data_IF_058360893339
#
_entry.id   IF_058360893339
#
_cell.length_a   1.000
_cell.length_b   1.000
_cell.length_c   1.000
_cell.angle_alpha   90.00
_cell.angle_beta   90.00
_cell.angle_gamma   90.00
#
_symmetry.space_group_name_H-M   'P 1'
#
loop_
_entity.id
_entity.type
_entity.pdbx_description
1 polymer ?
#
# COMPACT_ATOMS: atom_id res chain seq x y z
N UNK A 1 21.97 -14.56 10.83
CA UNK A 1 20.91 -14.54 9.92
C UNK A 1 21.28 -16.46 9.27
N UNK A 2 20.51 -17.13 9.40
CA UNK A 2 20.93 -18.24 8.52
C UNK A 2 20.14 -18.46 7.09
N UNK A 3 20.72 -18.81 6.26
CA UNK A 3 20.31 -19.09 4.77
C UNK A 3 19.35 -20.57 4.71
N UNK A 4 18.31 -20.13 4.12
CA UNK A 4 17.96 -21.40 3.63
C UNK A 4 16.94 -21.20 2.48
N UNK A 5 16.86 -22.78 1.11
CA UNK A 5 16.99 -22.40 0.34
C UNK A 5 15.38 -23.01 -0.11
N UNK A 6 14.21 -22.16 0.14
CA UNK A 6 12.60 -23.24 0.07
C UNK A 6 12.03 -22.64 -1.61
N UNK A 7 11.35 -23.93 -1.83
CA UNK A 7 10.25 -24.06 -2.45
C UNK A 7 9.10 -23.45 -2.22
N UNK A 8 8.14 -22.47 -3.61
CA UNK A 8 7.28 -21.93 -2.42
C UNK A 8 6.15 -21.50 -4.21
N UNK A 9 5.05 -21.54 -3.93
CA UNK A 9 4.47 -21.36 -5.01
C UNK A 9 4.09 -20.54 -5.91
N UNK A 10 4.13 -19.85 -7.03
CA UNK A 10 4.30 -18.92 -8.16
C UNK A 10 3.61 -17.69 -7.54
N UNK A 11 2.56 -17.91 -7.18
CA UNK A 11 1.34 -16.64 -6.55
C UNK A 11 1.89 -16.00 -5.02
N UNK A 12 3.07 -16.98 -4.53
CA UNK A 12 3.93 -16.24 -3.44
C UNK A 12 5.00 -15.59 -3.73
N UNK A 13 5.70 -15.83 -4.82
CA UNK A 13 6.65 -15.27 -5.88
C UNK A 13 5.79 -14.25 -6.38
N UNK A 14 4.72 -13.74 -6.75
CA UNK A 14 4.39 -12.58 -7.27
C UNK A 14 3.76 -11.38 -6.75
N UNK A 15 3.38 -12.16 -5.27
CA UNK A 15 3.34 -11.36 -4.28
C UNK A 15 4.51 -10.39 -3.22
N UNK A 16 5.17 -11.55 -3.21
CA UNK A 16 6.63 -10.69 -2.98
C UNK A 16 7.03 -9.69 -3.99
N UNK A 17 7.34 -10.08 -5.35
CA UNK A 17 7.61 -9.35 -6.24
C UNK A 17 6.75 -8.27 -6.11
N UNK A 18 5.29 -7.60 -5.68
CA UNK A 18 4.64 -6.76 -6.08
C UNK A 18 4.76 -6.04 -4.39
N UNK A 19 5.09 -6.54 -3.65
CA UNK A 19 5.74 -5.93 -1.94
C UNK A 19 6.81 -4.80 -2.09
N UNK A 20 7.77 -5.78 -3.24
CA UNK A 20 9.02 -5.11 -3.63
C UNK A 20 8.57 -3.65 -4.65
N UNK A 21 8.05 -4.09 -4.94
CA UNK A 21 7.42 -3.20 -6.32
C UNK A 21 7.20 -1.64 -5.78
N UNK A 22 6.14 -2.29 -4.70
CA UNK A 22 5.60 -0.81 -4.08
C UNK A 22 6.05 -0.43 -2.55
N UNK A 23 7.27 -0.61 -2.99
CA UNK A 23 8.17 -0.20 -1.62
C UNK A 23 7.94 -0.69 0.10
N UNK A 24 6.91 -1.87 0.26
CA UNK A 24 6.49 -2.51 1.41
C UNK A 24 7.69 -3.53 2.20
N UNK A 25 8.70 -3.63 0.85
CA UNK A 25 9.89 -4.58 1.46
C UNK A 25 10.92 -4.12 0.53
N UNK A 26 12.14 -3.70 1.30
CA UNK A 26 13.73 -3.67 0.98
C UNK A 26 13.81 -4.43 0.03
N UNK A 27 13.95 -5.63 -0.20
CA UNK A 27 14.26 -6.69 -1.07
C UNK A 27 13.31 -7.79 -0.73
N UNK A 28 13.82 -9.23 -2.06
CA UNK A 28 12.87 -10.28 -1.60
C UNK A 28 12.80 -11.29 -0.43
N UNK A 29 14.37 -11.32 0.43
CA UNK A 29 14.32 -12.02 1.10
C UNK A 29 13.71 -11.15 2.76
N UNK A 30 13.17 -9.92 2.69
CA UNK A 30 12.59 -9.07 3.21
C UNK A 30 11.22 -9.28 2.95
N UNK A 31 10.64 -9.23 2.01
CA UNK A 31 9.29 -9.86 1.99
C UNK A 31 8.92 -11.14 2.51
N UNK A 32 9.76 -11.99 2.22
CA UNK A 32 9.59 -13.90 2.57
C UNK A 32 9.44 -13.45 4.10
N UNK A 33 10.25 -13.06 4.84
CA UNK A 33 10.51 -12.87 6.32
C UNK A 33 9.00 -11.90 6.78
N UNK A 34 8.73 -10.52 5.81
CA UNK A 34 7.44 -10.29 6.64
C UNK A 34 6.43 -11.73 6.45
N UNK A 35 5.99 -11.97 4.86
CA UNK A 35 5.17 -13.20 4.71
C UNK A 35 4.97 -14.06 5.77
N UNK A 36 6.05 -14.73 6.17
CA UNK A 36 6.46 -15.74 7.23
C UNK A 36 6.37 -15.17 8.91
N UNK A 37 6.31 -14.08 8.74
CA UNK A 37 5.81 -13.20 10.50
C UNK A 37 4.34 -12.71 10.65
N UNK A 38 4.04 -12.37 9.57
CA UNK A 38 2.04 -11.91 9.39
C UNK A 38 1.08 -12.94 9.02
N UNK A 39 1.75 -14.01 8.20
CA UNK A 39 1.09 -14.86 7.59
C UNK A 39 1.03 -13.97 6.10
N UNK A 40 0.83 -14.63 4.85
CA UNK A 40 -0.13 -14.29 3.50
C UNK A 40 -1.12 -13.72 3.37
N UNK A 41 -2.09 -14.10 4.12
CA UNK A 41 -3.81 -13.07 3.83
C UNK A 41 -3.17 -11.42 4.31
N UNK A 42 -2.11 -11.16 5.01
CA UNK A 42 -1.97 -9.96 5.94
C UNK A 42 -1.09 -9.22 5.30
N UNK A 43 -0.07 -10.19 4.46
CA UNK A 43 0.75 -9.51 3.38
C UNK A 43 -0.05 -8.86 1.97
N UNK A 44 -0.96 -9.65 1.56
CA UNK A 44 -1.60 -9.63 0.80
C UNK A 44 -2.83 -8.42 0.83
N UNK A 45 -3.41 -8.19 1.98
CA UNK A 45 -4.05 -6.76 2.81
C UNK A 45 -2.73 -5.55 2.18
N UNK A 46 -1.99 -5.74 2.85
CA UNK A 46 -1.18 -4.92 3.07
C UNK A 46 -0.99 -4.31 1.23
N UNK A 47 -0.98 -4.81 0.35
CA UNK A 47 -0.79 -5.32 -1.20
C UNK A 47 -1.32 -4.20 -1.53
N UNK A 48 -3.02 -5.07 -1.23
CA UNK A 48 -3.94 -4.22 -2.15
C UNK A 48 -4.30 -2.95 -1.18
N UNK A 49 -4.17 -2.40 -0.12
CA UNK A 49 -4.01 -1.00 0.53
C UNK A 49 -3.02 0.08 -0.21
N UNK A 50 -1.62 -0.65 -0.50
CA UNK A 50 -0.84 0.17 -0.89
C UNK A 50 -0.94 0.34 -2.44
N UNK A 51 -1.30 -0.52 -3.18
CA UNK A 51 -1.55 -0.29 -4.43
C UNK A 51 -3.22 0.44 -4.94
N UNK A 52 -4.17 0.77 -3.80
CA UNK A 52 -5.36 1.66 -3.61
C UNK A 52 -4.67 3.03 -3.39
N UNK A 53 -3.86 3.37 -2.70
CA UNK A 53 -3.33 4.82 -2.58
C UNK A 53 -2.11 5.37 -3.74
N UNK A 54 -1.60 4.37 -4.32
CA UNK A 54 -0.97 4.92 -5.70
C UNK A 54 -1.63 4.92 -6.65
N UNK A 55 -3.02 4.18 -6.80
CA UNK A 55 -3.97 4.35 -7.72
C UNK A 55 -4.30 6.23 -7.18
N UNK A 56 -4.61 6.26 -6.26
CA UNK A 56 -5.20 7.30 -5.87
C UNK A 56 -4.35 8.79 -5.92
N UNK A 57 -3.16 8.35 -5.65
CA UNK A 57 -1.94 9.28 -5.96
C UNK A 57 -1.73 9.64 -7.24
N UNK A 58 -2.00 8.48 -8.29
CA UNK A 58 -2.11 8.73 -9.46
C UNK A 58 -3.03 9.61 -10.22
N UNK A 59 -4.34 9.19 -9.90
CA UNK A 59 -5.56 9.58 -10.14
C UNK A 59 -5.44 11.50 -9.98
N UNK A 60 -4.76 11.59 -8.66
CA UNK A 60 -4.59 13.06 -7.96
C UNK A 60 -3.84 13.97 -9.08
N UNK A 61 -2.27 13.10 -9.35
CA UNK A 61 -1.27 13.81 -10.13
C UNK A 61 -2.14 14.22 -11.18
N UNK A 62 -2.97 13.37 -11.91
CA UNK A 62 -3.42 13.75 -13.33
C UNK A 62 -4.49 14.98 -13.60
N UNK A 63 -5.65 14.43 -12.15
CA UNK A 63 -6.57 15.11 -12.34
C UNK A 63 -7.20 16.32 -11.45
N UNK A 64 -5.65 16.37 -10.68
CA UNK A 64 -6.12 17.28 -9.54
C UNK A 64 -6.73 16.83 -8.54
N UNK A 65 -6.68 17.94 -7.31
CA UNK A 65 -8.10 17.65 -6.24
C UNK A 65 -9.25 18.01 -6.87
N UNK A 66 -10.35 16.44 -6.41
CA UNK A 66 -11.67 16.30 -7.48
C UNK A 66 -12.62 17.65 -6.86
N UNK A 67 -12.05 18.56 -6.04
CA UNK A 67 -12.93 19.73 -5.54
C UNK A 67 -12.87 21.30 -6.49
N UNK A 68 -13.90 21.20 -7.53
CA UNK A 68 -14.10 22.80 -7.58
C UNK A 68 -14.62 23.31 -6.55
N UNK A 69 -15.14 23.01 -5.55
CA UNK A 69 -16.15 24.04 -4.26
C UNK A 69 -15.40 23.49 -3.23
N UNK A 70 -14.39 23.70 -2.57
CA UNK A 70 -13.41 23.42 -1.33
C UNK A 70 -14.22 24.48 -0.46
N UNK A 71 -15.17 23.68 0.37
CA UNK A 71 -15.18 24.95 1.93
C UNK A 71 -13.97 25.25 2.45
N UNK A 72 -14.32 26.99 2.33
CA UNK A 72 -13.08 27.58 3.16
C UNK A 72 -12.92 27.75 4.54
N UNK A 73 -11.38 28.08 4.99
CA UNK A 73 -12.08 27.39 6.56
C UNK A 73 -12.94 28.50 6.96
N UNK A 74 -13.30 29.38 6.54
CA UNK A 74 -14.49 30.07 7.35
C UNK A 74 -15.39 29.22 7.70
N UNK A 75 -16.01 28.34 6.30
CA UNK A 75 -17.20 27.12 6.25
C UNK A 75 -17.12 25.98 7.52
N UNK A 76 -15.58 25.76 7.57
CA UNK A 76 -15.66 24.79 8.42
C UNK A 76 -15.45 25.22 9.68
N UNK A 77 -15.40 26.36 9.99
CA UNK A 77 -15.51 27.12 11.32
C UNK A 77 -16.46 27.03 11.65
N UNK A 78 -17.53 27.32 10.65
CA UNK A 78 -19.22 27.78 10.60
C UNK A 78 -19.62 26.66 11.01
N UNK A 79 -19.50 25.57 10.87
CA UNK A 79 -19.64 23.73 10.74
C UNK A 79 -19.34 23.28 12.11
N UNK A 80 -18.09 23.45 13.03
CA UNK A 80 -17.68 23.38 14.32
C UNK A 80 -18.65 23.90 15.31
N UNK A 81 -19.05 25.37 14.94
CA UNK A 81 -19.65 26.15 16.42
C UNK A 81 -20.66 25.39 16.49
N UNK A 82 -21.67 24.55 15.32
CA UNK A 82 -23.03 24.35 15.90
C UNK A 82 -23.02 23.03 16.69
#
# INVERSE_FOLDING_TARGET
MQTVTIKVPERVVEVVEEMVRLGIARSRNHAYNVIIDMGLPKALELVKRKRRVEELTQSFLRDGLPYRDLPTVEDVEEARSR
#
